data_IF_472242431607
#
_entry.id   IF_472242431607
#
_cell.length_a   1.000
_cell.length_b   1.000
_cell.length_c   1.000
_cell.angle_alpha   90.00
_cell.angle_beta   90.00
_cell.angle_gamma   90.00
#
_symmetry.space_group_name_H-M   'P 1'
#
loop_
_entity.id
_entity.type
_entity.pdbx_description
1 polymer ?
#
# COMPACT_ATOMS: atom_id res chain seq x y z
N UNK A 1 22.02 0.17 -33.61
CA UNK A 1 20.94 1.38 -32.76
C UNK A 1 21.12 0.68 -31.03
N UNK A 2 21.11 1.60 -30.69
CA UNK A 2 20.86 1.80 -29.30
C UNK A 2 19.90 0.70 -28.81
N UNK A 3 18.79 0.61 -29.23
CA UNK A 3 17.51 0.15 -29.50
C UNK A 3 17.42 -1.15 -29.65
N UNK A 4 18.05 -1.77 -30.89
CA UNK A 4 18.69 -2.93 -31.80
C UNK A 4 19.49 -3.63 -29.89
N UNK A 5 20.62 -2.85 -29.75
CA UNK A 5 21.42 -3.69 -28.50
C UNK A 5 20.86 -3.98 -27.59
N UNK A 6 19.45 -3.52 -26.79
CA UNK A 6 18.42 -3.46 -26.01
C UNK A 6 17.48 -4.99 -25.81
N UNK A 7 17.27 -4.58 -27.60
CA UNK A 7 16.47 -5.82 -27.32
C UNK A 7 17.37 -7.48 -27.79
N UNK A 8 18.73 -7.01 -28.39
CA UNK A 8 19.79 -8.48 -28.22
C UNK A 8 19.48 -8.97 -26.90
N UNK A 9 19.38 -7.89 -26.08
CA UNK A 9 19.89 -8.23 -24.68
C UNK A 9 19.03 -9.08 -23.87
N UNK A 10 17.54 -8.56 -24.46
CA UNK A 10 16.59 -9.09 -23.99
C UNK A 10 15.87 -8.22 -22.65
N UNK A 11 16.64 -7.51 -21.97
CA UNK A 11 16.15 -6.37 -21.27
C UNK A 11 15.19 -5.65 -21.10
N UNK A 12 14.58 -5.29 -22.38
CA UNK A 12 13.54 -4.39 -22.66
C UNK A 12 11.88 -4.58 -21.71
N UNK A 13 11.71 -5.91 -21.70
CA UNK A 13 10.38 -6.53 -20.77
C UNK A 13 10.98 -6.23 -19.12
N UNK A 14 12.09 -6.16 -18.64
CA UNK A 14 12.30 -5.58 -17.19
C UNK A 14 12.59 -4.15 -17.20
N UNK A 15 13.36 -3.12 -18.28
CA UNK A 15 13.17 -1.64 -18.31
C UNK A 15 11.70 -0.99 -17.97
N UNK A 16 11.04 -1.86 -18.89
CA UNK A 16 9.08 -1.34 -19.06
C UNK A 16 8.37 -1.92 -17.84
N UNK A 17 8.82 -3.06 -17.13
CA UNK A 17 8.42 -2.98 -15.11
C UNK A 17 9.11 -2.15 -14.10
N UNK A 18 10.18 -1.96 -14.65
CA UNK A 18 11.17 -1.19 -13.58
C UNK A 18 10.68 0.42 -13.70
N UNK A 19 10.12 0.77 -14.91
CA UNK A 19 9.91 2.46 -14.95
C UNK A 19 8.43 2.56 -14.30
N UNK A 20 7.67 2.02 -14.42
CA UNK A 20 6.27 1.96 -13.26
C UNK A 20 6.98 2.19 -11.71
N UNK A 21 7.79 1.15 -11.78
CA UNK A 21 8.09 0.88 -9.90
C UNK A 21 8.83 2.52 -9.69
N UNK A 22 9.84 2.81 -10.88
CA UNK A 22 10.78 3.70 -10.80
C UNK A 22 9.85 5.51 -10.97
N UNK A 23 8.64 5.24 -11.16
CA UNK A 23 8.04 6.12 -11.15
C UNK A 23 7.18 6.31 -10.08
N UNK A 24 6.92 5.26 -9.41
CA UNK A 24 6.42 5.67 -7.60
C UNK A 24 7.48 6.07 -7.30
N UNK A 25 8.52 5.09 -6.98
CA UNK A 25 9.89 5.79 -6.23
C UNK A 25 10.08 7.24 -6.21
N UNK A 26 10.08 8.07 -7.10
CA UNK A 26 10.30 9.06 -7.47
C UNK A 26 9.33 10.08 -7.34
N UNK A 27 8.23 9.96 -7.11
CA UNK A 27 7.23 10.63 -6.96
C UNK A 27 7.43 10.77 -5.46
N UNK A 28 7.60 9.45 -4.57
CA UNK A 28 7.65 9.88 -3.07
C UNK A 28 8.68 10.65 -2.98
N UNK A 29 10.22 10.73 -3.56
CA UNK A 29 11.09 11.54 -3.28
C UNK A 29 10.74 12.68 -3.15
N UNK A 30 9.72 13.69 -4.78
CA UNK A 30 9.73 14.62 -5.11
C UNK A 30 8.66 15.31 -3.93
N UNK A 31 7.98 14.87 -2.81
CA UNK A 31 6.94 15.22 -2.30
C UNK A 31 7.96 15.87 -1.15
N UNK A 32 9.01 15.94 -1.12
CA UNK A 32 9.64 17.23 -0.48
C UNK A 32 9.75 16.45 1.06
N UNK A 33 10.91 17.74 1.96
CA UNK A 33 11.19 17.31 3.04
C UNK A 33 10.40 16.79 4.20
N UNK A 34 9.11 17.95 4.37
CA UNK A 34 8.19 18.42 5.24
C UNK A 34 6.92 16.78 5.27
N UNK A 35 7.31 16.12 4.41
CA UNK A 35 6.58 14.75 4.35
C UNK A 35 6.67 13.93 5.44
N UNK A 36 7.75 13.83 6.31
CA UNK A 36 8.38 13.01 7.21
C UNK A 36 8.57 12.07 6.71
N UNK A 37 8.87 10.54 7.81
CA UNK A 37 8.94 9.21 7.50
C UNK A 37 7.67 8.34 7.34
N UNK A 38 7.52 7.58 6.23
CA UNK A 38 6.16 6.88 6.33
C UNK A 38 5.88 6.26 7.29
N UNK A 39 4.42 6.20 7.58
CA UNK A 39 4.47 5.43 8.93
C UNK A 39 4.70 3.23 8.38
N UNK A 40 4.86 2.83 9.38
CA UNK A 40 5.23 1.49 9.50
C UNK A 40 4.24 0.67 8.13
N UNK A 41 3.22 0.57 8.45
CA UNK A 41 2.41 0.31 7.73
C UNK A 41 2.06 -0.01 6.26
N UNK A 42 2.77 1.77 5.91
CA UNK A 42 3.03 1.98 5.06
C UNK A 42 4.55 1.23 3.79
N UNK A 43 5.58 1.05 4.75
CA UNK A 43 6.76 0.57 4.40
C UNK A 43 6.24 -1.13 4.67
N UNK A 44 5.40 -1.40 5.20
CA UNK A 44 5.10 -3.04 5.46
C UNK A 44 4.33 -3.80 4.49
N UNK A 45 3.26 -2.29 3.76
CA UNK A 45 2.76 -2.59 2.78
C UNK A 45 3.65 -2.57 1.40
N UNK A 46 4.45 -1.42 1.01
CA UNK A 46 5.70 -1.13 0.06
C UNK A 46 6.27 -2.84 -0.31
N UNK A 47 6.66 -3.11 1.07
CA UNK A 47 7.58 -4.42 1.04
C UNK A 47 6.92 -5.61 0.61
N UNK A 48 5.36 -6.12 0.77
CA UNK A 48 4.40 -7.09 0.54
C UNK A 48 4.49 -6.87 -0.92
N UNK A 49 3.64 -5.94 -1.50
CA UNK A 49 3.67 -5.31 -2.87
C UNK A 49 4.62 -5.44 -3.57
N UNK A 50 6.26 -5.60 -3.05
CA UNK A 50 7.34 -5.35 -4.22
C UNK A 50 8.31 -6.46 -3.66
N UNK A 51 8.46 -7.19 -3.00
CA UNK A 51 9.07 -8.33 -2.36
C UNK A 51 8.52 -9.57 -2.03
N UNK A 52 7.47 -9.76 -1.96
CA UNK A 52 6.60 -10.96 -0.94
C UNK A 52 5.31 -11.07 -1.80
N UNK A 53 5.78 -11.79 -3.28
CA UNK A 53 4.33 -11.78 -4.39
C UNK A 53 3.50 -12.64 -3.77
N UNK A 54 4.15 -14.00 -2.86
CA UNK A 54 3.14 -15.22 -1.79
C UNK A 54 2.42 -14.62 -1.06
N UNK A 55 2.41 -13.56 -0.14
CA UNK A 55 1.58 -12.69 0.53
C UNK A 55 0.82 -11.83 0.05
N UNK A 56 1.39 -10.90 -1.01
CA UNK A 56 0.68 -9.88 -1.72
C UNK A 56 -0.82 -10.97 -2.20
N UNK A 57 -0.39 -11.99 -2.37
CA UNK A 57 -1.20 -12.51 -3.76
C UNK A 57 -2.40 -13.24 -2.36
N UNK A 58 -1.80 -13.91 -1.60
CA UNK A 58 -2.76 -13.90 -0.31
C UNK A 58 -3.44 -12.69 -0.03
N UNK A 59 -2.79 -11.38 0.21
CA UNK A 59 -3.92 -10.37 0.59
C UNK A 59 -4.72 -10.09 -0.42
N UNK A 60 -4.52 -9.75 -2.01
CA UNK A 60 -5.84 -9.69 -2.98
C UNK A 60 -6.31 -10.83 -3.17
N UNK A 61 -6.29 -11.78 -2.92
CA UNK A 61 -7.13 -13.07 -2.78
C UNK A 61 -8.30 -12.67 -1.26
N UNK A 62 -8.05 -12.10 -0.34
CA UNK A 62 -8.27 -12.43 0.61
C UNK A 62 -10.12 -11.82 0.30
N UNK A 63 -11.23 -12.08 1.20
CA UNK A 63 -12.51 -11.48 1.18
C UNK A 63 -12.56 -9.81 2.02
N UNK A 64 -11.48 -9.72 2.55
CA UNK A 64 -11.36 -8.31 3.03
C UNK A 64 -10.63 -7.65 1.44
N UNK A 65 -10.10 -7.65 0.98
CA UNK A 65 -9.62 -7.66 -0.46
C UNK A 65 -10.86 -7.23 -1.60
N UNK A 66 -11.24 -8.48 -1.48
CA UNK A 66 -12.90 -8.52 -2.70
C UNK A 66 -13.62 -7.71 -1.96
N UNK A 67 -14.02 -7.27 -0.83
CA UNK A 67 -14.98 -6.53 -0.25
C UNK A 67 -14.76 -5.01 -0.75
N UNK A 68 -13.68 -4.84 -0.64
CA UNK A 68 -13.06 -2.91 -0.48
C UNK A 68 -12.70 -2.48 -1.90
N UNK A 69 -12.02 -3.32 -3.00
CA UNK A 69 -11.93 -3.45 -4.28
C UNK A 69 -13.04 -4.12 -5.01
N UNK A 70 -13.29 -3.41 -6.52
CA UNK A 70 -14.04 -4.00 -7.70
C UNK A 70 -13.44 -4.41 -8.51
N UNK A 71 -13.14 -5.60 -9.40
CA UNK A 71 -12.24 -6.15 -9.61
C UNK A 71 -12.86 -7.13 -10.75
N UNK A 72 -12.56 -7.59 -11.99
CA UNK A 72 -13.41 -8.50 -12.10
C UNK A 72 -13.19 -9.72 -11.90
N UNK A 73 -13.57 -11.29 -12.28
CA UNK A 73 -13.16 -12.18 -11.60
C UNK A 73 -11.67 -13.09 -12.11
N UNK A 74 -12.13 -12.90 -13.61
CA UNK A 74 -10.76 -12.62 -14.34
C UNK A 74 -9.30 -12.34 -14.21
N UNK A 75 -9.65 -11.21 -13.84
CA UNK A 75 -8.21 -10.51 -12.93
C UNK A 75 -7.97 -11.22 -11.51
N UNK A 76 -9.11 -11.82 -10.66
CA UNK A 76 -8.43 -12.74 -9.80
C UNK A 76 -7.83 -13.46 -9.91
N UNK A 77 -8.02 -14.84 -11.25
CA UNK A 77 -7.83 -16.26 -11.89
C UNK A 77 -6.58 -15.77 -11.99
N UNK A 78 -5.79 -14.90 -13.00
CA UNK A 78 -4.63 -14.04 -13.47
C UNK A 78 -4.10 -14.18 -12.11
N UNK A 79 -4.34 -12.89 -11.24
CA UNK A 79 -3.43 -12.84 -9.63
C UNK A 79 -3.29 -14.34 -9.09
N UNK A 80 -4.06 -14.98 -9.14
CA UNK A 80 -3.47 -16.19 -8.91
C UNK A 80 -2.77 -17.46 -9.33
N UNK A 81 -2.49 -17.22 -10.65
CA UNK A 81 -1.45 -17.70 -11.33
C UNK A 81 -0.33 -16.88 -12.04
N UNK A 82 -0.49 -15.75 -12.04
CA UNK A 82 0.63 -14.74 -12.65
C UNK A 82 1.51 -13.80 -11.49
N UNK A 83 2.66 -14.12 -11.88
CA UNK A 83 3.21 -13.21 -11.03
C UNK A 83 3.45 -11.76 -11.65
N UNK A 84 3.77 -11.80 -12.69
CA UNK A 84 4.23 -10.51 -13.21
C UNK A 84 2.85 -9.51 -13.68
N UNK A 85 1.80 -10.27 -13.47
CA UNK A 85 -0.03 -9.80 -13.86
C UNK A 85 0.12 -9.32 -12.35
N UNK A 86 0.37 -9.84 -11.16
CA UNK A 86 0.55 -9.40 -9.98
C UNK A 86 0.93 -8.60 -9.61
N UNK A 87 2.59 -8.36 -9.92
CA UNK A 87 3.21 -7.26 -9.59
C UNK A 87 3.23 -5.70 -10.67
N UNK A 88 2.60 -6.10 -11.48
CA UNK A 88 2.36 -4.75 -12.26
C UNK A 88 0.93 -4.21 -11.24
N UNK A 89 -0.21 -5.16 -10.59
CA UNK A 89 -1.55 -4.77 -10.22
C UNK A 89 -0.31 -4.00 -8.90
N UNK A 90 0.29 -4.76 -8.10
CA UNK A 90 0.97 -4.34 -6.72
C UNK A 90 1.46 -2.57 -7.36
N UNK A 91 2.08 -2.54 -8.40
CA UNK A 91 2.44 -0.50 -8.53
C UNK A 91 1.05 -0.19 -8.39
N UNK A 92 -0.03 -0.37 -9.31
CA UNK A 92 -1.16 0.12 -9.42
C UNK A 92 -1.92 0.70 -7.92
N UNK A 93 -1.86 -0.59 -7.17
CA UNK A 93 -2.28 -0.45 -5.69
C UNK A 93 -1.93 0.33 -5.24
N UNK A 94 -0.54 0.20 -5.11
CA UNK A 94 0.91 1.29 -4.25
C UNK A 94 0.42 2.61 -4.34
N UNK A 95 0.20 3.47 -6.17
CA UNK A 95 -0.19 4.56 -6.19
C UNK A 95 -1.43 4.49 -5.70
N UNK A 96 -2.61 4.22 -5.71
CA UNK A 96 -3.58 3.97 -5.03
C UNK A 96 -3.82 4.26 -3.33
N UNK A 97 -3.14 3.59 -2.74
CA UNK A 97 -2.95 3.30 -1.30
C UNK A 97 -1.65 4.76 -0.67
N UNK A 98 -0.61 4.91 -1.39
CA UNK A 98 0.04 6.22 -0.99
C UNK A 98 -0.39 7.18 -1.56
N UNK A 99 -0.97 7.60 -2.84
CA UNK A 99 -1.04 8.77 -3.70
C UNK A 99 -2.60 9.19 -3.75
N UNK A 100 -3.17 8.31 -3.21
CA UNK A 100 -4.65 8.53 -3.39
C UNK A 100 -5.32 8.44 -5.05
N UNK A 101 -4.50 7.77 -5.96
CA UNK A 101 -4.45 8.02 -7.19
C UNK A 101 -5.93 6.47 -7.84
N UNK A 102 -6.91 6.69 -7.49
CA UNK A 102 -8.37 5.97 -7.57
C UNK A 102 -8.26 5.46 -9.33
N UNK A 103 -7.17 4.54 -9.15
CA UNK A 103 -6.40 3.58 -10.36
C UNK A 103 -7.46 1.89 -10.68
N UNK A 104 -8.01 2.09 -9.33
CA UNK A 104 -9.11 0.57 -8.73
C UNK A 104 -9.80 1.07 -8.41
N UNK A 105 -11.22 0.77 -9.04
CA UNK A 105 -12.50 0.62 -8.55
C UNK A 105 -13.02 0.20 -7.21
N UNK A 106 -13.34 0.87 -6.48
CA UNK A 106 -13.69 0.59 -4.96
C UNK A 106 -15.73 0.51 -5.01
N UNK A 107 -15.58 -0.64 -4.07
CA UNK A 107 -17.25 -1.02 -3.82
C UNK A 107 -17.98 0.38 -3.29
N UNK A 108 -18.76 0.33 -3.61
CA UNK A 108 -19.55 1.34 -2.63
C UNK A 108 -20.18 1.05 -1.73
N UNK A 109 -19.95 2.03 -0.71
CA UNK A 109 -20.05 1.90 1.04
C UNK A 109 -18.56 1.58 1.31
N UNK A 110 -17.75 1.38 0.74
CA UNK A 110 -16.72 0.52 1.23
C UNK A 110 -15.75 1.52 1.94
N UNK A 111 -15.99 3.29 1.84
CA UNK A 111 -15.32 3.87 2.46
C UNK A 111 -15.79 4.50 3.93
N UNK A 112 -17.74 4.09 3.92
CA UNK A 112 -18.25 4.33 5.31
C UNK A 112 -18.30 3.07 6.25
N UNK A 113 -18.06 1.82 5.35
CA UNK A 113 -17.39 0.54 6.33
C UNK A 113 -15.87 0.59 6.84
N UNK A 114 -15.29 1.12 5.96
CA UNK A 114 -13.47 1.31 6.82
C UNK A 114 -13.61 2.41 7.89
N UNK A 115 -14.40 3.43 7.16
CA UNK A 115 -14.38 4.76 8.85
C UNK A 115 -15.17 3.73 9.98
N UNK A 116 -16.36 3.30 9.85
CA UNK A 116 -16.60 2.58 10.94
C UNK A 116 -15.60 1.75 11.43
N UNK A 117 -15.19 0.75 10.80
CA UNK A 117 -14.32 -0.54 11.39
C UNK A 117 -12.95 0.09 12.27
N UNK A 118 -12.95 1.61 11.99
CA UNK A 118 -11.77 2.18 12.30
C UNK A 118 -11.91 3.14 13.48
N UNK A 119 -13.34 3.22 13.52
CA UNK A 119 -13.61 4.46 14.70
C UNK A 119 -13.23 3.78 15.72
N UNK A 120 -13.54 2.77 15.83
CA UNK A 120 -13.80 1.92 17.38
C UNK A 120 -11.80 1.51 17.73
N UNK A 121 -11.01 1.86 17.16
CA UNK A 121 -9.74 1.78 16.38
C UNK A 121 -8.79 3.04 16.75
N UNK A 122 -9.43 4.34 16.57
CA UNK A 122 -9.26 5.37 16.55
C UNK A 122 -9.76 6.05 17.85
N UNK A 123 -10.68 5.26 18.66
CA UNK A 123 -10.93 6.00 19.41
C UNK A 123 -10.25 5.04 21.07
N UNK A 124 -9.99 3.86 20.76
CA UNK A 124 -9.64 3.12 21.82
C UNK A 124 -7.44 3.81 21.64
N UNK A 125 -7.07 4.18 20.44
CA UNK A 125 -6.11 4.61 20.31
C UNK A 125 -6.04 5.96 21.23
N UNK A 126 -7.07 6.70 20.70
CA UNK A 126 -7.15 8.16 21.42
C UNK A 126 -7.17 8.10 23.22
N UNK A 127 -7.53 7.27 23.53
CA UNK A 127 -8.03 6.84 24.96
C UNK A 127 -6.88 6.54 26.06
N UNK A 128 -5.97 5.54 24.69
CA UNK A 128 -4.84 4.87 25.18
C UNK A 128 -3.68 6.37 25.28
N UNK A 129 -3.57 7.33 24.52
CA UNK A 129 -3.04 8.27 24.39
C UNK A 129 -3.51 9.24 25.50
N UNK A 130 -4.50 9.53 26.18
CA UNK A 130 -4.96 10.64 26.83
C UNK A 130 -4.87 10.08 28.38
N UNK A 131 -4.87 8.43 28.61
CA UNK A 131 -4.21 7.80 29.50
C UNK A 131 -3.06 7.86 30.21
N UNK A 132 -2.04 7.61 29.09
CA UNK A 132 -0.70 7.50 28.97
C UNK A 132 -0.54 9.12 29.48
N UNK A 133 -0.64 10.16 28.86
CA UNK A 133 -0.80 11.71 29.05
C UNK A 133 -0.49 11.46 30.79
N UNK A 134 -2.11 11.19 30.93
CA UNK A 134 -2.38 11.20 32.44
C UNK A 134 -1.17 10.62 33.43
N UNK A 135 -1.28 9.21 33.45
CA UNK A 135 -0.43 8.60 34.06
C UNK A 135 1.18 9.46 33.97
N UNK A 136 1.58 9.90 32.95
CA UNK A 136 2.86 11.07 33.29
C UNK A 136 2.85 12.32 33.65
N UNK A 137 1.56 12.46 33.62
CA UNK A 137 1.78 14.11 34.73
C UNK A 137 1.33 13.29 36.31
N UNK A 138 0.48 12.42 36.69
CA UNK A 138 0.96 12.36 37.96
C UNK A 138 1.81 11.52 38.62
N UNK A 139 2.12 10.47 37.53
CA UNK A 139 4.24 10.83 38.07
C UNK A 139 5.00 11.62 38.39
N UNK A 140 4.66 13.17 37.62
CA UNK A 140 5.15 14.23 38.03
C UNK A 140 4.90 15.01 39.06
N UNK A 141 3.87 14.84 39.51
CA UNK A 141 3.24 15.35 40.42
C UNK A 141 3.57 14.42 42.05
N UNK A 142 3.71 13.38 41.66
CA UNK A 142 4.36 12.45 42.17
C UNK A 142 5.31 12.13 43.45
N UNK A 143 6.52 12.75 42.49
CA UNK A 143 8.32 12.82 42.51
C UNK A 143 8.21 14.84 42.99
N UNK A 144 7.46 15.19 42.95
CA UNK A 144 7.84 16.95 43.27
C UNK A 144 7.02 17.40 45.10
#
# INVERSE_FOLDING_TARGET
NIAEYLKEQETAQYDEMNREWMQLMLKRRSMGPTVGRPPEATLQLFFMCSYDMDRFRRFVLSENFRSTYQLEDSAYEVFEKEDISLMQFGVRFMRQAFFGERTISEREGAWEERVKNRQEVWEARRQAEISRQQQAEDEKYRDA
#
